data_IF_762060397434
#
_entry.id   IF_762060397434
#
_cell.length_a   1.000
_cell.length_b   1.000
_cell.length_c   1.000
_cell.angle_alpha   90.00
_cell.angle_beta   90.00
_cell.angle_gamma   90.00
#
_symmetry.space_group_name_H-M   'P 1'
#
loop_
_entity.id
_entity.type
_entity.pdbx_description
1 polymer ?
#
# COMPACT_ATOMS: atom_id res chain seq x y z
N UNK A 1 -20.79 -43.08 18.09
CA UNK A 1 -20.24 -42.02 17.66
C UNK A 1 -20.40 -42.31 15.94
N UNK A 2 -21.03 -41.22 14.81
CA UNK A 2 -20.78 -42.63 13.68
C UNK A 2 -19.55 -41.73 12.99
N UNK A 3 -19.26 -42.99 11.64
CA UNK A 3 -18.08 -42.10 11.24
C UNK A 3 -18.48 -41.54 10.17
N UNK A 4 -19.92 -40.65 10.00
CA UNK A 4 -20.35 -39.77 9.41
C UNK A 4 -20.23 -38.39 9.94
N UNK A 5 -19.21 -38.49 11.03
CA UNK A 5 -19.07 -36.93 11.40
C UNK A 5 -17.58 -36.47 10.55
N UNK A 6 -16.88 -37.45 10.30
CA UNK A 6 -15.70 -37.27 9.55
C UNK A 6 -16.10 -36.64 8.10
N UNK A 7 -15.49 -35.86 7.76
CA UNK A 7 -15.33 -35.26 6.09
C UNK A 7 -15.19 -36.32 5.33
N UNK A 8 -16.39 -36.73 4.47
CA UNK A 8 -16.39 -37.40 3.80
C UNK A 8 -14.96 -38.50 2.48
N UNK A 9 -13.76 -37.52 2.27
CA UNK A 9 -12.87 -38.06 1.78
C UNK A 9 -12.13 -39.07 2.85
N UNK A 10 -11.91 -38.63 3.94
CA UNK A 10 -11.33 -38.91 5.31
C UNK A 10 -12.27 -39.90 5.82
N UNK A 11 -13.56 -40.04 5.79
CA UNK A 11 -14.05 -41.57 6.11
C UNK A 11 -14.21 -42.27 4.98
N UNK A 12 -13.91 -41.80 3.59
CA UNK A 12 -13.29 -42.89 2.59
C UNK A 12 -12.46 -43.71 2.61
N UNK A 13 -11.03 -42.57 2.97
CA UNK A 13 -9.81 -42.96 2.91
C UNK A 13 -9.60 -44.26 4.48
N UNK A 14 -10.20 -43.68 5.55
CA UNK A 14 -9.90 -44.75 6.77
C UNK A 14 -10.94 -46.27 6.42
N UNK A 15 -12.11 -46.44 5.43
CA UNK A 15 -12.52 -47.28 5.37
C UNK A 15 -11.67 -48.05 4.56
N UNK A 16 -11.59 -47.63 3.18
CA UNK A 16 -10.14 -47.87 2.08
C UNK A 16 -8.81 -48.81 2.89
N UNK A 17 -8.65 -48.21 4.31
CA UNK A 17 -7.28 -48.72 4.66
C UNK A 17 -7.00 -49.83 5.75
N UNK A 18 -8.33 -49.40 6.73
CA UNK A 18 -8.95 -50.16 7.74
C UNK A 18 -9.84 -50.77 7.57
N UNK A 19 -10.47 -51.44 6.75
CA UNK A 19 -11.87 -52.38 6.39
C UNK A 19 -12.70 -52.18 7.36
N UNK A 20 -13.03 -53.20 8.38
CA UNK A 20 -13.76 -53.37 9.04
C UNK A 20 -13.77 -52.40 10.69
N UNK A 21 -12.59 -51.99 10.37
CA UNK A 21 -12.21 -51.50 12.18
C UNK A 21 -12.52 -49.89 11.89
N UNK A 22 -12.72 -49.61 10.49
CA UNK A 22 -12.68 -47.76 10.35
C UNK A 22 -13.75 -47.91 11.22
N UNK A 23 -15.27 -48.28 11.54
CA UNK A 23 -16.01 -47.39 12.60
C UNK A 23 -15.55 -47.08 13.80
N UNK A 24 -14.93 -48.21 14.59
CA UNK A 24 -14.25 -48.38 15.85
C UNK A 24 -13.03 -47.07 15.57
N UNK A 25 -12.32 -46.84 14.79
CA UNK A 25 -11.09 -45.85 14.58
C UNK A 25 -11.91 -44.51 14.72
N UNK A 26 -12.52 -44.81 13.77
CA UNK A 26 -13.43 -42.98 13.59
C UNK A 26 -13.93 -42.59 14.49
N UNK A 27 -13.93 -43.20 15.70
CA UNK A 27 -14.91 -42.43 17.15
C UNK A 27 -12.96 -41.91 17.32
N UNK A 28 -12.11 -42.63 17.62
CA UNK A 28 -10.98 -42.23 18.38
C UNK A 28 -10.41 -40.94 17.72
N UNK A 29 -9.79 -41.54 16.16
CA UNK A 29 -10.45 -39.91 15.23
C UNK A 29 -10.51 -38.37 15.31
N UNK A 30 -11.92 -38.79 15.43
CA UNK A 30 -12.50 -37.73 15.71
C UNK A 30 -12.40 -36.99 17.42
N UNK A 31 -11.69 -37.68 18.35
CA UNK A 31 -11.78 -37.77 19.97
C UNK A 31 -10.49 -36.58 19.83
N UNK A 32 -9.16 -37.25 19.03
CA UNK A 32 -7.85 -36.97 19.02
C UNK A 32 -7.61 -35.36 17.65
N UNK A 33 -8.23 -35.80 16.89
CA UNK A 33 -8.33 -34.81 15.60
C UNK A 33 -9.34 -33.75 15.59
N UNK A 34 -9.50 -32.67 16.19
CA UNK A 34 -10.74 -31.20 16.17
C UNK A 34 -10.72 -30.59 14.56
N UNK A 35 -9.83 -30.71 13.37
CA UNK A 35 -9.74 -30.30 12.62
C UNK A 35 -9.50 -31.75 11.16
N UNK A 36 -10.34 -31.28 10.17
CA UNK A 36 -10.07 -31.87 9.41
C UNK A 36 -8.39 -32.38 8.39
N UNK A 37 -7.76 -31.16 9.10
CA UNK A 37 -6.17 -31.39 8.77
C UNK A 37 -5.62 -32.16 10.04
N UNK A 38 -5.96 -31.91 11.32
CA UNK A 38 -5.56 -33.09 11.72
C UNK A 38 -5.59 -34.40 11.79
N UNK A 39 -6.87 -34.71 11.49
CA UNK A 39 -7.68 -36.15 11.29
C UNK A 39 -7.15 -36.78 9.99
N UNK A 40 -6.64 -35.49 9.06
CA UNK A 40 -5.87 -36.64 7.54
C UNK A 40 -4.41 -36.72 8.00
N UNK A 41 -4.18 -35.69 8.81
CA UNK A 41 -2.24 -36.01 8.98
C UNK A 41 -2.73 -37.39 10.30
N UNK A 42 -3.41 -37.91 10.72
CA UNK A 42 -3.72 -39.13 11.32
C UNK A 42 -3.33 -40.52 10.74
N UNK A 43 -4.19 -40.09 9.66
CA UNK A 43 -4.47 -40.99 8.39
C UNK A 43 -3.29 -40.70 7.43
N UNK A 44 -2.78 -39.98 7.24
CA UNK A 44 -1.62 -39.88 6.31
C UNK A 44 0.03 -40.48 7.10
N UNK A 45 0.04 -40.37 8.49
CA UNK A 45 1.40 -40.90 9.23
C UNK A 45 1.15 -42.30 9.23
N UNK A 46 -0.05 -42.86 9.57
CA UNK A 46 -0.43 -44.18 9.50
C UNK A 46 -0.22 -45.21 8.41
N UNK A 47 -0.96 -44.28 7.08
CA UNK A 47 -0.81 -45.62 6.11
C UNK A 47 -0.87 -46.59 6.23
N UNK A 48 -2.37 -46.88 6.54
CA UNK A 48 -3.39 -48.15 6.65
C UNK A 48 -2.83 -49.14 7.79
N UNK A 49 -1.65 -48.67 8.17
CA UNK A 49 -0.75 -49.52 9.74
C UNK A 49 -1.41 -49.35 10.84
N UNK A 50 -2.11 -50.13 11.30
CA UNK A 50 -3.26 -49.80 12.72
C UNK A 50 -1.80 -49.63 14.20
N UNK A 51 -0.67 -50.00 13.79
CA UNK A 51 0.17 -49.38 14.63
C UNK A 51 1.05 -48.06 14.61
N UNK A 52 1.26 -47.50 13.17
CA UNK A 52 1.40 -46.24 13.05
C UNK A 52 0.56 -45.43 13.50
N UNK A 53 -1.20 -46.31 13.35
CA UNK A 53 -1.67 -45.11 13.66
C UNK A 53 -1.77 -44.70 15.17
N UNK A 54 -1.69 -45.74 16.03
CA UNK A 54 -1.59 -45.51 17.44
C UNK A 54 -0.45 -44.69 17.48
N UNK A 55 0.63 -44.96 17.11
CA UNK A 55 2.25 -43.99 17.37
C UNK A 55 1.58 -42.40 17.23
N UNK A 56 0.62 -42.20 15.61
CA UNK A 56 -0.13 -40.82 15.78
C UNK A 56 -0.38 -40.73 16.49
N UNK A 57 -1.64 -41.07 17.13
CA UNK A 57 -2.48 -40.78 18.09
C UNK A 57 -1.66 -39.90 19.27
N UNK A 58 -0.60 -40.77 19.85
CA UNK A 58 0.37 -40.60 21.09
C UNK A 58 1.09 -39.02 20.45
N UNK A 59 1.43 -39.03 18.84
CA UNK A 59 2.00 -37.85 18.64
C UNK A 59 1.11 -37.18 18.76
N UNK A 60 0.27 -37.14 18.11
CA UNK A 60 -1.23 -35.61 18.28
C UNK A 60 -1.50 -35.12 19.44
N UNK A 61 -1.53 -36.36 20.73
CA UNK A 61 -1.83 -35.72 22.16
C UNK A 61 -0.59 -35.25 22.90
N UNK A 62 0.56 -35.14 22.40
CA UNK A 62 1.67 -34.92 22.83
C UNK A 62 2.22 -33.06 22.01
N UNK A 63 1.86 -33.42 20.73
CA UNK A 63 2.23 -31.91 19.86
C UNK A 63 1.65 -32.26 18.72
N UNK A 64 0.36 -31.35 18.18
CA UNK A 64 -0.08 -31.56 17.12
C UNK A 64 0.94 -30.75 16.19
N UNK A 65 1.60 -30.01 16.41
CA UNK A 65 2.83 -29.55 15.04
C UNK A 65 3.63 -30.07 14.85
N UNK A 66 4.17 -31.81 15.63
CA UNK A 66 4.67 -32.36 14.81
C UNK A 66 4.28 -33.93 14.12
N UNK A 67 2.78 -33.79 14.39
CA UNK A 67 1.99 -34.66 13.62
C UNK A 67 1.78 -34.04 12.47
N UNK A 68 1.66 -32.50 12.37
CA UNK A 68 1.38 -31.74 11.11
C UNK A 68 3.11 -31.98 10.09
N UNK A 69 4.01 -31.81 10.86
CA UNK A 69 5.24 -31.94 10.19
C UNK A 69 5.02 -33.56 9.28
N UNK A 70 5.46 -34.20 10.10
CA UNK A 70 5.39 -35.76 9.81
C UNK A 70 4.52 -36.18 8.41
N UNK A 71 2.90 -35.37 8.76
CA UNK A 71 1.99 -35.94 7.67
C UNK A 71 2.24 -34.77 6.42
N UNK A 72 3.62 -34.14 6.23
CA UNK A 72 3.72 -32.80 5.22
C UNK A 72 2.26 -31.97 5.27
N UNK A 73 1.87 -31.57 6.19
CA UNK A 73 0.64 -30.73 6.40
C UNK A 73 0.58 -29.53 6.82
N UNK A 74 1.88 -29.14 7.62
CA UNK A 74 2.42 -27.88 8.48
C UNK A 74 2.67 -26.72 7.73
N UNK A 75 2.58 -26.57 6.39
CA UNK A 75 2.47 -25.39 5.79
C UNK A 75 1.07 -25.03 5.32
N UNK A 76 0.37 -23.89 4.74
CA UNK A 76 -0.33 -23.14 4.35
C UNK A 76 -1.54 -23.86 3.04
N UNK A 77 -0.61 -24.90 2.42
CA UNK A 77 -0.60 -24.92 1.47
C UNK A 77 -1.60 -26.27 1.53
N UNK A 78 -1.48 -27.04 3.03
CA UNK A 78 -1.94 -28.38 3.34
C UNK A 78 -3.41 -28.59 2.29
N UNK A 79 -4.43 -27.75 2.45
CA UNK A 79 -5.47 -28.00 1.50
C UNK A 79 -5.76 -28.69 -0.02
N UNK A 80 -4.30 -28.34 -0.30
CA UNK A 80 -3.62 -28.52 -2.03
C UNK A 80 -3.62 -30.07 -2.04
N UNK A 81 -2.95 -30.22 -1.07
CA UNK A 81 -2.10 -30.98 -0.69
C UNK A 81 -3.12 -32.58 -0.67
N UNK A 82 -3.86 -31.78 0.16
CA UNK A 82 -4.94 -33.00 0.65
C UNK A 82 -6.47 -33.28 -0.28
N UNK A 83 -6.39 -32.60 -0.99
CA UNK A 83 -6.76 -32.67 -2.18
C UNK A 83 -6.56 -33.70 -3.33
N UNK A 84 -4.78 -33.16 -3.42
CA UNK A 84 -4.17 -34.57 -4.25
C UNK A 84 -4.11 -35.73 -3.56
N UNK A 85 -4.04 -35.87 -2.24
CA UNK A 85 -3.94 -37.28 -1.56
C UNK A 85 -5.41 -38.16 -0.85
N UNK A 86 -5.97 -37.52 -1.22
CA UNK A 86 -7.34 -38.01 -0.70
C UNK A 86 -8.41 -37.53 -1.63
N UNK A 87 -8.00 -36.52 -2.71
CA UNK A 87 -9.44 -36.63 -3.60
C UNK A 87 -10.22 -34.70 -3.53
N UNK A 88 -10.64 -34.26 -4.21
CA UNK A 88 -11.40 -32.95 -3.69
C UNK A 88 -12.59 -33.16 -2.90
N UNK A 89 -12.66 -32.88 -1.72
CA UNK A 89 -13.92 -33.15 -1.26
C UNK A 89 -15.07 -31.82 -2.50
N UNK A 90 -16.24 -33.51 -2.45
CA UNK A 90 -16.80 -33.13 -3.86
C UNK A 90 -17.50 -31.63 -3.40
N UNK A 91 -17.59 -31.32 -2.05
CA UNK A 91 -18.01 -29.95 -2.40
C UNK A 91 -16.59 -28.67 -2.42
N UNK A 92 -16.51 -28.14 -3.04
CA UNK A 92 -15.73 -26.86 -3.38
C UNK A 92 -16.07 -25.79 -2.23
N UNK A 93 -14.89 -25.52 -0.63
CA UNK A 93 -15.74 -24.71 -0.18
C UNK A 93 -16.19 -23.45 -0.52
N UNK A 94 -17.60 -22.72 -0.29
CA UNK A 94 -17.80 -21.86 -1.58
C UNK A 94 -16.82 -20.55 -1.43
N UNK A 95 -15.91 -20.53 -2.66
CA UNK A 95 -14.89 -19.15 -2.43
C UNK A 95 -15.61 -18.38 -2.76
N UNK A 96 -15.28 -17.11 -1.58
CA UNK A 96 -15.42 -15.86 -1.52
C UNK A 96 -16.72 -15.40 -2.18
N UNK A 97 -18.09 -15.39 -1.84
CA UNK A 97 -19.09 -15.08 -2.54
C UNK A 97 -18.80 -14.21 -3.71
N UNK A 98 -19.41 -13.90 -4.75
CA UNK A 98 -19.59 -13.01 -5.83
C UNK A 98 -19.71 -11.35 -5.57
N UNK A 99 -20.47 -11.05 -3.99
CA UNK A 99 -20.35 -10.62 -3.41
C UNK A 99 -19.56 -9.99 -2.01
N UNK A 100 -18.94 -10.91 -1.84
CA UNK A 100 -17.47 -10.17 -1.28
C UNK A 100 -16.37 -9.72 -1.83
N UNK A 101 -15.98 -9.97 -3.16
CA UNK A 101 -15.33 -9.41 -4.27
C UNK A 101 -16.29 -8.05 -4.37
N UNK A 102 -17.26 -7.89 -4.14
CA UNK A 102 -17.60 -6.42 -4.76
C UNK A 102 -17.52 -5.82 -3.32
N UNK A 103 -17.91 -6.07 -1.98
CA UNK A 103 -18.01 -5.35 -1.26
C UNK A 103 -16.44 -5.21 -0.99
N UNK A 104 -15.48 -5.66 -0.97
CA UNK A 104 -13.70 -5.85 -0.90
C UNK A 104 -13.60 -4.51 -2.09
N UNK A 105 -14.10 -4.24 -3.33
CA UNK A 105 -13.90 -3.35 -4.55
C UNK A 105 -14.37 -1.85 -3.85
N UNK A 106 -15.48 -1.97 -3.25
CA UNK A 106 -16.40 -1.28 -2.66
C UNK A 106 -15.73 -0.26 -1.47
N UNK A 107 -15.13 -0.90 -0.65
CA UNK A 107 -14.46 -0.77 0.48
C UNK A 107 -13.36 -0.44 0.07
N UNK A 108 -12.44 -0.55 -1.20
CA UNK A 108 -11.16 -0.41 -1.26
C UNK A 108 -11.24 1.18 -1.92
N UNK A 109 -12.48 1.47 -2.56
CA UNK A 109 -13.19 2.59 -3.04
C UNK A 109 -12.95 3.90 -2.30
N UNK A 110 -13.83 3.46 -1.10
CA UNK A 110 -14.04 4.18 0.39
C UNK A 110 -13.14 4.64 0.61
N UNK A 111 -12.23 3.38 0.84
CA UNK A 111 -11.10 4.86 1.43
C UNK A 111 -10.22 4.86 0.44
N UNK A 112 -9.92 4.92 -0.37
CA UNK A 112 -8.85 5.40 -1.73
C UNK A 112 -9.30 6.86 -2.41
N UNK A 113 -10.56 6.89 -2.81
CA UNK A 113 -10.96 8.01 -3.36
C UNK A 113 -11.05 9.59 -2.04
N UNK A 114 -11.19 9.27 -0.87
CA UNK A 114 -11.48 10.20 0.01
C UNK A 114 -9.73 11.05 0.11
N UNK A 115 -9.08 10.01 0.63
CA UNK A 115 -7.20 10.04 0.47
C UNK A 115 -6.88 10.95 -0.98
N UNK A 116 -7.48 10.57 -2.00
CA UNK A 116 -7.01 11.18 -3.61
C UNK A 116 -7.55 12.61 -3.46
N UNK A 117 -9.26 12.54 -3.21
CA UNK A 117 -9.32 13.99 -3.39
C UNK A 117 -8.76 14.79 -1.91
N UNK A 118 -8.48 14.75 -1.01
CA UNK A 118 -7.94 15.24 -0.32
C UNK A 118 -6.60 16.05 -0.76
N UNK A 119 -5.70 14.76 -1.04
CA UNK A 119 -4.46 15.14 -1.74
C UNK A 119 -4.69 16.19 -3.06
N UNK A 120 -5.42 15.84 -3.71
CA UNK A 120 -5.58 16.74 -5.33
C UNK A 120 -6.39 18.00 -4.88
N UNK A 121 -7.39 18.63 -3.50
CA UNK A 121 -7.90 19.55 -3.67
C UNK A 121 -7.65 20.18 -2.20
N UNK A 122 -7.28 18.99 -1.44
CA UNK A 122 -7.44 19.43 0.22
C UNK A 122 -6.23 20.58 0.29
N UNK A 123 -5.19 19.91 -0.01
CA UNK A 123 -3.99 20.50 -0.10
C UNK A 123 -3.41 21.69 -0.54
N UNK A 124 -3.86 21.50 -2.24
CA UNK A 124 -3.95 23.05 -3.09
C UNK A 124 -4.72 24.03 -2.16
N UNK A 125 -5.75 23.66 -1.77
CA UNK A 125 -6.83 24.95 -1.33
C UNK A 125 -6.16 25.41 0.08
N UNK A 126 -5.49 24.30 0.99
CA UNK A 126 -4.83 24.90 2.00
C UNK A 126 -3.52 25.93 1.87
N UNK A 127 -2.94 25.18 0.83
CA UNK A 127 -1.45 25.98 0.32
C UNK A 127 -2.50 27.61 -0.52
N UNK A 128 -3.13 27.13 -1.10
CA UNK A 128 -3.75 28.67 -1.41
C UNK A 128 -4.42 29.86 -0.46
N UNK A 129 -4.61 29.53 0.35
CA UNK A 129 -5.25 29.77 1.81
C UNK A 129 -4.50 30.47 2.49
N UNK A 130 -2.92 30.02 2.58
CA UNK A 130 -1.88 30.47 3.06
C UNK A 130 -1.05 31.02 2.20
N UNK A 131 -1.00 31.22 0.82
CA UNK A 131 -0.36 31.86 -0.08
C UNK A 131 -1.26 33.07 -0.32
N UNK A 132 -2.70 32.98 -0.08
CA UNK A 132 -3.66 34.45 -0.35
C UNK A 132 -3.26 35.38 0.70
N UNK A 133 -2.93 34.83 2.03
CA UNK A 133 -2.90 35.32 3.27
C UNK A 133 -1.64 36.05 3.22
N UNK A 134 -0.46 34.90 2.81
CA UNK A 134 1.31 35.98 2.66
C UNK A 134 0.68 37.00 1.56
N UNK A 135 0.59 36.55 0.78
CA UNK A 135 0.17 38.09 -0.63
C UNK A 135 -0.59 38.69 -0.50
N UNK A 136 -1.65 38.90 0.56
CA UNK A 136 -2.78 39.62 0.48
C UNK A 136 -1.29 41.08 1.39
N UNK A 137 -0.86 40.53 2.09
CA UNK A 137 0.24 41.60 3.26
C UNK A 137 1.25 41.88 2.23
N UNK A 138 1.65 41.38 1.24
CA UNK A 138 2.87 41.82 1.06
C UNK A 138 2.58 43.20 -0.17
N UNK A 139 3.46 44.21 0.57
CA UNK A 139 3.59 45.62 -0.50
C UNK A 139 4.97 45.71 -1.49
N UNK A 140 5.16 46.69 -2.62
CA UNK A 140 6.10 46.51 -3.28
C UNK A 140 6.52 48.11 -3.18
N UNK A 141 8.11 48.14 -3.75
CA UNK A 141 8.34 48.95 -3.80
C UNK A 141 9.60 49.00 -4.46
N UNK A 142 10.50 50.14 -5.27
CA UNK A 142 11.46 50.08 -6.06
C UNK A 142 12.74 50.25 -5.22
N UNK A 143 13.51 49.11 -5.90
CA UNK A 143 14.45 49.21 -5.23
C UNK A 143 15.84 49.07 -6.31
N UNK A 144 16.98 49.36 -5.85
CA UNK A 144 17.86 49.05 -7.01
C UNK A 144 19.35 48.06 -7.01
N UNK A 145 19.99 46.99 -7.65
CA UNK A 145 20.96 46.13 -7.31
C UNK A 145 22.17 47.05 -6.93
N UNK A 146 22.96 46.33 -5.89
CA UNK A 146 23.92 47.10 -5.27
C UNK A 146 25.11 46.03 -5.73
N UNK A 147 24.88 44.79 -5.70
CA UNK A 147 25.85 43.87 -6.10
C UNK A 147 25.11 42.42 -6.90
N UNK A 148 25.70 41.52 -7.29
CA UNK A 148 25.20 40.38 -7.98
C UNK A 148 26.96 39.24 -7.58
N UNK A 149 26.36 38.25 -7.26
CA UNK A 149 27.46 37.04 -6.30
C UNK A 149 26.43 35.70 -6.99
N UNK A 150 27.83 35.41 -8.24
CA UNK A 150 27.39 34.17 -8.68
C UNK A 150 28.14 33.10 -7.87
N UNK A 151 27.19 32.39 -7.19
CA UNK A 151 27.12 30.83 -6.90
C UNK A 151 27.27 29.49 -7.59
N UNK A 152 27.19 28.55 -6.87
CA UNK A 152 27.23 27.03 -7.12
C UNK A 152 26.60 26.90 -6.06
N UNK A 153 24.98 26.15 -6.10
CA UNK A 153 24.16 25.23 -5.98
C UNK A 153 24.02 24.12 -6.44
N UNK A 154 23.68 22.59 -5.38
CA UNK A 154 23.07 21.34 -6.01
C UNK A 154 23.12 21.60 -6.85
N UNK A 155 21.74 22.54 -7.43
CA UNK A 155 20.49 22.64 -8.82
C UNK A 155 21.32 23.72 -9.40
N UNK A 156 22.50 23.41 -9.34
CA UNK A 156 23.18 24.78 -10.72
C UNK A 156 23.60 26.10 -10.41
N UNK A 157 23.80 27.11 -11.23
CA UNK A 157 24.73 28.11 -10.89
C UNK A 157 23.33 29.32 -10.18
N UNK A 158 23.30 29.60 -9.20
CA UNK A 158 22.40 30.69 -8.77
C UNK A 158 23.06 32.12 -8.86
N UNK A 159 22.08 32.88 -8.48
CA UNK A 159 22.78 34.41 -8.50
C UNK A 159 22.16 35.11 -7.57
N UNK A 160 22.90 35.96 -6.82
CA UNK A 160 22.64 36.27 -5.11
C UNK A 160 22.47 37.72 -5.53
N UNK A 161 21.70 38.64 -5.96
CA UNK A 161 21.40 40.29 -5.77
C UNK A 161 21.52 40.41 -4.54
N UNK A 162 22.41 41.51 -3.58
CA UNK A 162 22.28 42.51 -2.74
C UNK A 162 21.61 43.57 -3.55
N UNK A 163 20.30 44.54 -2.61
CA UNK A 163 19.78 45.46 -3.46
C UNK A 163 19.51 46.40 -2.39
N UNK A 164 19.26 47.71 -2.68
CA UNK A 164 18.86 48.64 -1.29
C UNK A 164 17.40 49.50 -1.90
N UNK A 165 16.34 49.66 -0.74
CA UNK A 165 15.26 50.24 -0.81
C UNK A 165 14.95 50.71 -0.06
N UNK A 166 13.41 52.04 -0.21
CA UNK A 166 13.52 52.74 0.49
C UNK A 166 12.03 52.05 0.90
N UNK A 167 11.83 51.71 2.52
CA UNK A 167 10.40 52.03 3.21
C UNK A 167 10.09 53.33 4.18
N UNK A 168 9.09 53.75 3.96
CA UNK A 168 8.69 54.71 4.78
C UNK A 168 9.99 55.97 4.63
N UNK A 169 10.44 56.39 4.05
CA UNK A 169 12.18 57.44 4.19
C UNK A 169 12.88 56.34 4.68
N UNK A 170 13.31 55.34 5.30
CA UNK A 170 14.11 54.47 5.62
C UNK A 170 15.08 53.74 4.48
N UNK A 171 16.45 53.95 4.42
CA UNK A 171 16.85 52.98 3.36
C UNK A 171 17.10 51.71 4.20
N UNK A 172 16.66 50.10 2.86
CA UNK A 172 17.21 49.13 4.00
C UNK A 172 17.91 48.30 2.48
N UNK A 173 18.68 46.98 3.43
CA UNK A 173 19.17 46.57 2.29
C UNK A 173 18.77 44.95 2.55
N UNK A 174 18.59 44.29 1.15
CA UNK A 174 18.03 42.81 1.20
C UNK A 174 19.20 41.95 0.41
N UNK A 175 19.15 40.69 0.54
CA UNK A 175 19.88 39.69 -0.24
C UNK A 175 19.09 38.61 -0.74
N UNK A 176 18.57 38.07 -1.78
CA UNK A 176 18.05 36.88 -2.48
C UNK A 176 18.45 36.87 -3.66
N UNK A 177 17.87 35.89 -4.54
CA UNK A 177 17.84 34.86 -5.76
C UNK A 177 17.43 36.02 -6.80
N UNK A 178 18.09 36.35 -8.10
CA UNK A 178 17.55 37.37 -9.00
C UNK A 178 18.47 36.39 -10.35
N UNK A 179 17.44 37.20 -11.07
CA UNK A 179 18.29 36.57 -12.38
C UNK A 179 19.35 36.89 -13.30
N UNK A 180 19.97 35.95 -13.85
CA UNK A 180 21.16 36.15 -14.14
C UNK A 180 21.48 37.76 -15.09
N UNK A 181 20.57 38.06 -15.74
CA UNK A 181 20.67 39.54 -16.21
C UNK A 181 20.56 40.76 -15.05
N UNK A 182 20.42 40.72 -14.36
CA UNK A 182 20.12 41.57 -13.07
C UNK A 182 21.72 42.31 -13.15
N UNK A 183 22.58 43.71 -12.86
CA UNK A 183 23.34 44.19 -13.34
C UNK A 183 23.15 45.00 -11.96
N UNK A 184 24.21 45.45 -11.35
CA UNK A 184 24.47 46.52 -10.10
C UNK A 184 23.98 47.53 -10.63
N UNK A 185 23.12 48.47 -10.26
CA UNK A 185 22.59 49.85 -10.63
C UNK A 185 20.95 49.18 -11.52
N UNK A 186 21.16 48.11 -11.79
CA UNK A 186 19.42 47.66 -12.38
C UNK A 186 18.38 48.12 -11.26
N UNK A 187 17.12 48.87 -11.96
CA UNK A 187 16.04 48.89 -11.07
C UNK A 187 15.35 47.97 -10.66
N UNK A 188 14.94 47.57 -9.70
CA UNK A 188 14.14 45.74 -9.63
C UNK A 188 12.82 46.29 -8.27
N UNK A 189 12.02 45.76 -8.68
CA UNK A 189 11.02 45.44 -7.83
C UNK A 189 11.19 44.46 -6.59
N UNK A 190 11.20 45.33 -5.29
CA UNK A 190 11.18 44.47 -3.71
C UNK A 190 10.20 44.19 -3.52
N UNK A 191 9.73 43.23 -3.33
CA UNK A 191 8.47 42.83 -2.46
C UNK A 191 9.10 42.66 -1.05
N UNK A 192 7.47 42.88 -0.39
CA UNK A 192 8.19 42.80 1.43
C UNK A 192 7.29 43.17 2.43
N UNK A 193 7.05 42.37 3.31
CA UNK A 193 5.74 42.60 4.61
C UNK A 193 5.64 43.21 5.48
N UNK A 194 5.31 44.15 5.49
CA UNK A 194 4.99 45.55 5.67
C UNK A 194 5.37 45.65 7.41
N UNK A 195 4.88 44.64 8.18
CA UNK A 195 4.64 44.21 9.51
C UNK A 195 6.25 43.98 10.03
N UNK A 196 6.90 43.04 9.11
CA UNK A 196 8.86 42.67 9.04
C UNK A 196 9.39 43.37 7.83
N UNK A 197 9.74 44.37 7.55
CA UNK A 197 10.18 45.13 6.51
C UNK A 197 11.80 44.17 6.12
N UNK A 198 12.24 43.89 6.95
CA UNK A 198 13.87 43.29 6.78
C UNK A 198 13.42 41.49 6.28
N UNK A 199 12.24 40.85 6.08
CA UNK A 199 11.58 39.95 5.18
C UNK A 199 11.33 40.75 3.87
N UNK A 200 12.45 40.46 2.94
CA UNK A 200 12.00 41.47 1.48
C UNK A 200 12.62 40.29 0.66
N UNK A 201 12.08 40.49 -0.91
CA UNK A 201 12.69 39.69 -1.82
C UNK A 201 12.46 40.50 -3.25
N UNK A 202 13.34 40.06 -4.06
CA UNK A 202 12.91 40.30 -5.44
C UNK A 202 11.92 39.54 -6.62
N UNK A 203 10.83 40.34 -7.07
CA UNK A 203 9.26 39.88 -7.69
C UNK A 203 9.97 38.70 -8.61
N UNK A 204 10.79 37.66 -8.57
CA UNK A 204 10.94 36.78 -10.02
C UNK A 204 10.22 35.46 -9.69
N UNK A 205 9.69 34.97 -10.69
CA UNK A 205 8.99 34.13 -11.20
C UNK A 205 8.69 33.20 -9.99
N UNK A 206 7.64 33.29 -9.48
CA UNK A 206 7.03 31.99 -8.35
C UNK A 206 6.98 31.11 -9.18
N UNK A 207 6.97 31.05 -10.58
CA UNK A 207 5.88 29.42 -11.30
C UNK A 207 7.01 28.20 -10.78
N UNK A 208 8.00 28.46 -10.22
CA UNK A 208 8.35 27.04 -10.52
C UNK A 208 7.48 25.92 -8.78
N UNK A 209 6.79 26.46 -8.19
CA UNK A 209 5.97 25.75 -7.23
C UNK A 209 4.67 25.70 -8.23
N UNK A 210 4.07 26.05 -9.19
CA UNK A 210 2.87 25.70 -10.12
C UNK A 210 3.28 24.76 -10.87
N UNK A 211 4.42 24.64 -11.27
CA UNK A 211 4.92 23.96 -12.52
C UNK A 211 5.05 22.68 -11.76
N UNK A 212 5.53 22.47 -10.75
CA UNK A 212 5.88 21.45 -9.39
C UNK A 212 4.79 20.44 -8.73
N UNK A 213 3.42 21.55 -8.93
CA UNK A 213 2.47 20.77 -8.49
C UNK A 213 1.29 20.03 -9.75
N UNK A 214 1.52 20.50 -11.05
CA UNK A 214 0.72 19.85 -11.58
C UNK A 214 1.60 18.69 -12.30
N UNK A 215 3.38 18.53 -12.11
CA UNK A 215 4.17 17.56 -12.48
C UNK A 215 3.45 16.36 -11.54
N UNK A 216 3.15 16.26 -10.24
CA UNK A 216 2.69 15.64 -9.47
C UNK A 216 1.37 15.52 -9.74
N UNK A 217 0.38 15.79 -10.07
CA UNK A 217 -1.18 15.45 -10.30
C UNK A 217 -0.82 14.50 -11.52
N UNK A 218 -0.31 14.80 -12.57
CA UNK A 218 -0.09 13.93 -13.90
C UNK A 218 0.79 12.88 -13.80
N UNK A 219 1.61 12.69 -12.45
CA UNK A 219 2.36 11.62 -12.44
C UNK A 219 1.15 10.41 -11.85
N UNK A 220 0.45 10.76 -10.92
CA UNK A 220 -0.47 9.89 -9.83
C UNK A 220 -1.72 9.65 -11.32
N UNK A 221 -2.21 10.86 -11.95
CA UNK A 221 -3.35 9.91 -13.14
C UNK A 221 -2.24 9.17 -13.95
N UNK A 222 -1.45 9.06 -14.46
CA UNK A 222 -0.64 7.92 -15.68
C UNK A 222 -0.34 6.61 -14.56
N UNK A 223 -0.20 6.72 -13.01
CA UNK A 223 -0.36 5.42 -12.47
C UNK A 223 -1.53 4.67 -12.37
N UNK A 224 -2.22 5.58 -12.36
CA UNK A 224 -4.33 4.76 -12.22
C UNK A 224 -4.47 4.71 -13.40
N UNK A 225 -4.46 5.19 -14.47
CA UNK A 225 -4.34 4.75 -15.82
C UNK A 225 -3.87 3.86 -16.30
N UNK A 226 -3.07 3.02 -16.09
CA UNK A 226 -1.95 1.79 -16.13
C UNK A 226 -2.39 0.62 -14.95
N UNK A 227 -3.16 0.86 -13.94
CA UNK A 227 -3.34 0.18 -13.33
C UNK A 227 -4.77 -0.38 -13.48
N UNK A 228 -5.72 0.60 -14.12
CA UNK A 228 -7.05 0.35 -15.25
C UNK A 228 -6.84 -0.66 -16.28
N UNK A 229 -5.90 -0.22 -16.71
CA UNK A 229 -5.79 -0.84 -18.57
C UNK A 229 -5.14 -2.12 -18.21
N UNK A 230 -4.13 -2.88 -17.10
CA UNK A 230 -4.07 -3.88 -16.53
C UNK A 230 -5.56 -4.76 -16.14
N UNK A 231 -6.29 -4.11 -15.25
CA UNK A 231 -7.59 -4.41 -14.88
C UNK A 231 -8.23 -4.98 -16.12
N UNK A 232 -8.26 -4.70 -17.03
CA UNK A 232 -9.21 -5.04 -18.25
C UNK A 232 -8.41 -6.13 -19.37
N UNK A 233 -7.06 -5.66 -19.40
CA UNK A 233 -6.53 -7.13 -20.14
C UNK A 233 -6.52 -7.89 -19.53
N UNK A 234 -6.60 -8.16 -17.95
CA UNK A 234 -6.78 -9.83 -17.15
C UNK A 234 -8.41 -10.50 -17.64
N UNK A 235 -9.31 -9.50 -17.51
CA UNK A 235 -10.71 -9.70 -17.80
C UNK A 235 -10.87 -10.36 -19.58
N UNK A 236 -10.11 -9.47 -20.05
CA UNK A 236 -10.11 -10.31 -21.54
C UNK A 236 -9.88 -11.84 -22.04
N UNK A 237 -8.91 -11.62 -21.47
CA UNK A 237 -8.32 -13.32 -21.59
C UNK A 237 -8.91 -14.00 -21.11
N UNK A 238 -9.83 -14.00 -20.04
CA UNK A 238 -10.74 -14.89 -19.41
C UNK A 238 -11.83 -15.33 -20.53
N UNK A 239 -12.39 -14.61 -21.41
CA UNK A 239 -13.78 -14.68 -22.22
C UNK A 239 -13.49 -15.12 -23.34
N UNK A 240 -11.90 -15.75 -23.68
CA UNK A 240 -11.41 -16.19 -24.87
C UNK A 240 -10.58 -18.08 -24.39
N UNK A 241 -10.95 -18.46 -23.41
CA UNK A 241 -10.70 -19.66 -23.06
C UNK A 241 -11.81 -20.55 -22.23
#
# INVERSE_FOLDING_TARGET
MSIDRLPTRIARRLRRDFGSEAERLAVEICVVGRTEREQAALLLVADGDEGRLEAAFELARLDVRDLLMDAGLADERWPERLDHLLGRTSSPPAGPTREWRRLRAVLLVLVVAPAALFFVVGIPLLLADDYRDATARVASTTGVVLEQRGGWSKGGRRHVCTYAYVVAGTNRTGASECSGDDRAGDEVTVRYDPQDPASSDLGGSDRTGLVMGLAAVAGCLAVFAVHVARGHRRRGRRLRS
#
